data_IF_770407946610
#
_entry.id   IF_770407946610
#
_cell.length_a   1.000
_cell.length_b   1.000
_cell.length_c   1.000
_cell.angle_alpha   90.00
_cell.angle_beta   90.00
_cell.angle_gamma   90.00
#
_symmetry.space_group_name_H-M   'P 1'
#
loop_
_entity.id
_entity.type
_entity.pdbx_description
1 polymer ?
#
# COMPACT_ATOMS: atom_id res chain seq x y z
N UNK A 1 -3.90 -2.24 6.68
CA UNK A 1 -4.04 -1.88 7.80
C UNK A 1 -3.68 -0.30 7.65
N UNK A 2 -2.90 0.35 6.90
CA UNK A 2 -2.70 1.66 6.71
C UNK A 2 -3.72 2.53 5.58
N UNK A 3 -3.96 1.94 4.52
CA UNK A 3 -4.63 1.94 3.49
C UNK A 3 -6.05 1.67 3.34
N UNK A 4 -6.27 1.08 4.44
CA UNK A 4 -7.78 -0.32 4.38
C UNK A 4 -7.56 -0.91 3.29
N UNK A 5 -9.26 -1.59 3.30
CA UNK A 5 -10.12 -1.97 1.50
C UNK A 5 -10.13 -1.59 0.43
N UNK A 6 -10.22 0.07 0.85
CA UNK A 6 -10.13 0.75 -0.09
C UNK A 6 -9.24 1.59 -1.23
N UNK A 7 -7.70 1.12 -0.08
CA UNK A 7 -6.62 1.98 -0.66
C UNK A 7 -6.44 3.49 -0.49
N UNK A 8 -7.34 3.91 0.28
CA UNK A 8 -7.81 5.81 0.12
C UNK A 8 -7.03 6.28 1.89
N UNK A 9 -5.90 5.17 2.60
CA UNK A 9 -5.73 6.00 3.30
C UNK A 9 -6.88 5.66 5.31
N UNK A 10 -7.75 4.83 4.75
CA UNK A 10 -8.78 4.65 5.90
C UNK A 10 -8.21 3.24 6.21
N UNK A 11 -7.46 3.05 6.78
CA UNK A 11 -7.06 1.73 7.96
C UNK A 11 -6.85 2.39 9.21
N UNK A 12 -6.91 1.57 10.31
CA UNK A 12 -6.69 1.79 11.20
C UNK A 12 -5.57 2.82 12.29
N UNK A 13 -4.33 2.44 11.19
CA UNK A 13 -2.97 3.17 11.37
C UNK A 13 -2.98 4.10 10.22
N UNK A 14 -3.53 4.83 9.54
CA UNK A 14 -3.54 6.06 8.35
C UNK A 14 -3.05 7.27 8.91
N UNK A 15 -3.23 7.70 9.90
CA UNK A 15 -3.04 9.10 10.53
C UNK A 15 -2.18 8.69 11.42
N UNK A 16 -1.18 7.13 12.10
CA UNK A 16 -0.54 6.89 12.83
C UNK A 16 0.93 7.06 12.41
N UNK A 17 1.23 8.14 11.24
CA UNK A 17 2.35 8.04 10.96
C UNK A 17 2.72 9.91 10.25
N UNK A 18 3.91 10.11 10.28
CA UNK A 18 3.76 11.56 9.46
C UNK A 18 4.88 11.68 8.82
N UNK A 19 4.62 11.53 7.42
CA UNK A 19 3.46 12.10 6.84
C UNK A 19 2.40 10.66 7.23
N UNK A 20 0.79 11.29 6.97
CA UNK A 20 0.03 10.36 6.97
C UNK A 20 -0.21 9.48 5.48
N UNK A 21 -0.84 8.49 5.98
CA UNK A 21 -1.01 7.44 4.79
C UNK A 21 -1.61 8.22 3.95
N UNK A 22 -0.99 7.98 2.54
CA UNK A 22 -1.78 8.46 1.02
C UNK A 22 -2.97 8.00 0.31
N UNK A 23 -3.87 8.36 0.17
CA UNK A 23 -4.47 7.96 -1.50
C UNK A 23 -4.11 7.18 -2.74
N UNK A 24 -4.53 5.92 -2.59
CA UNK A 24 -3.23 5.62 -3.74
C UNK A 24 -4.82 5.48 -4.77
N UNK A 25 -5.69 6.37 -4.43
CA UNK A 25 -7.02 5.83 -5.99
C UNK A 25 -6.67 7.53 -6.50
N UNK A 26 -5.99 8.16 -6.41
CA UNK A 26 -5.31 9.51 -6.65
C UNK A 26 -4.82 9.95 -8.41
N UNK A 27 -5.35 10.14 -9.02
CA UNK A 27 -5.07 10.54 -10.38
C UNK A 27 -3.46 10.09 -10.68
N UNK A 28 -2.78 11.14 -10.15
CA UNK A 28 -1.47 10.87 -9.82
C UNK A 28 -0.80 9.81 -9.48
N UNK A 29 -1.27 9.05 -8.52
CA UNK A 29 -0.88 7.57 -8.50
C UNK A 29 -1.03 6.73 -9.79
N UNK A 30 -2.56 6.63 -9.99
CA UNK A 30 -3.29 6.25 -11.21
C UNK A 30 -1.90 6.04 -12.42
N UNK A 31 -1.83 7.06 -12.83
CA UNK A 31 -0.72 7.53 -13.57
C UNK A 31 0.85 6.73 -13.64
N UNK A 32 1.34 7.05 -12.18
CA UNK A 32 2.03 6.20 -11.66
C UNK A 32 2.31 4.58 -11.64
N UNK A 33 0.94 3.95 -11.14
CA UNK A 33 0.82 2.09 -11.17
C UNK A 33 0.84 2.11 -12.80
N UNK A 34 0.29 2.88 -13.67
CA UNK A 34 -0.22 2.44 -15.73
C UNK A 34 1.46 2.07 -15.74
N UNK A 35 2.17 3.69 -15.00
CA UNK A 35 3.66 3.74 -16.01
C UNK A 35 4.77 2.59 -15.58
N UNK A 36 4.61 2.31 -14.14
CA UNK A 36 5.14 1.41 -13.88
C UNK A 36 4.70 0.27 -12.90
N UNK A 37 4.27 -0.64 -13.04
CA UNK A 37 3.31 -1.32 -12.37
C UNK A 37 3.88 -2.24 -11.66
N UNK A 38 4.95 -3.20 -12.14
CA UNK A 38 6.13 -3.71 -11.16
C UNK A 38 6.63 -3.26 -10.18
N UNK A 39 7.39 -2.37 -10.39
CA UNK A 39 7.97 -0.95 -9.24
C UNK A 39 6.73 -0.66 -8.27
N UNK A 40 5.59 0.00 -8.76
CA UNK A 40 4.64 0.40 -7.85
C UNK A 40 4.20 -1.04 -6.60
N UNK A 41 3.63 -1.90 -7.10
CA UNK A 41 3.34 -3.29 -6.41
C UNK A 41 4.13 -3.84 -5.71
N UNK A 42 5.87 -3.77 -6.13
CA UNK A 42 6.70 -4.02 -5.60
C UNK A 42 7.17 -2.67 -4.50
N UNK A 43 7.39 -1.96 -4.42
CA UNK A 43 7.13 -0.72 -3.37
C UNK A 43 6.34 -0.71 -1.96
N UNK A 44 4.79 -0.88 -2.40
CA UNK A 44 3.93 -1.32 -1.69
C UNK A 44 4.40 -2.86 -0.50
N UNK A 45 5.00 -3.28 -1.20
CA UNK A 45 5.57 -4.94 -0.42
C UNK A 45 6.89 -4.51 0.38
N UNK A 46 7.63 -4.29 -0.48
CA UNK A 46 9.41 -4.07 -0.24
C UNK A 46 9.50 -2.83 0.74
N UNK A 47 8.70 -2.03 0.87
CA UNK A 47 8.59 -1.14 1.83
C UNK A 47 9.83 0.52 1.21
N UNK A 48 9.07 1.26 0.66
CA UNK A 48 10.16 2.18 -0.17
C UNK A 48 10.39 3.71 0.81
N UNK A 49 10.11 3.29 2.11
CA UNK A 49 9.90 4.37 3.01
C UNK A 49 11.03 4.20 4.54
N UNK A 50 11.65 3.27 4.23
CA UNK A 50 12.47 3.16 5.30
C UNK A 50 11.74 2.36 6.38
N UNK A 51 12.26 2.87 7.64
CA UNK A 51 11.58 2.75 9.60
C UNK A 51 10.27 3.34 9.23
N UNK A 52 9.52 4.15 8.72
CA UNK A 52 8.36 4.59 8.62
C UNK A 52 7.38 3.47 8.71
N UNK A 53 7.06 2.47 7.68
CA UNK A 53 6.24 1.72 8.32
C UNK A 53 6.98 0.72 9.13
N UNK A 54 7.81 0.26 9.60
CA UNK A 54 8.17 -0.81 10.68
C UNK A 54 8.04 -0.31 11.91
N UNK A 55 8.33 1.14 11.82
CA UNK A 55 8.38 1.93 13.15
C UNK A 55 6.62 2.51 13.56
N UNK A 56 5.62 2.47 12.39
CA UNK A 56 4.29 3.14 13.18
C UNK A 56 3.68 1.95 13.51
N UNK A 57 4.15 0.49 13.00
CA UNK A 57 3.46 -0.60 13.39
C UNK A 57 3.69 -1.57 14.91
N UNK A 58 5.25 -0.93 14.95
CA UNK A 58 6.25 -1.37 16.38
C UNK A 58 5.16 -0.06 17.62
N UNK A 59 5.27 1.10 17.41
CA UNK A 59 4.23 1.82 18.05
C UNK A 59 3.06 1.89 18.39
N UNK A 60 2.33 1.11 17.55
CA UNK A 60 1.16 0.80 17.81
C UNK A 60 0.90 -0.36 18.14
N UNK A 61 1.46 -1.12 18.69
CA UNK A 61 1.39 -2.84 19.69
C UNK A 61 1.61 -3.89 17.96
N UNK A 62 1.21 -3.52 16.69
CA UNK A 62 0.80 -4.41 15.86
C UNK A 62 2.37 -4.68 15.48
N UNK A 63 2.45 -6.85 15.41
CA UNK A 63 3.13 -7.76 15.14
C UNK A 63 2.66 -8.60 13.72
N UNK A 64 3.09 -8.51 12.63
CA UNK A 64 3.16 -8.94 11.31
C UNK A 64 4.00 -10.12 11.18
N UNK A 65 3.52 -11.71 11.50
CA UNK A 65 4.12 -12.51 10.93
C UNK A 65 5.10 -12.27 9.69
N UNK A 66 6.42 -12.68 9.26
CA UNK A 66 7.13 -12.83 7.85
C UNK A 66 6.17 -13.73 7.17
N UNK A 67 5.75 -13.16 5.52
CA UNK A 67 4.92 -13.40 4.76
C UNK A 67 5.79 -13.96 3.87
N UNK A 68 5.71 -15.07 2.91
CA UNK A 68 6.60 -15.60 1.88
C UNK A 68 6.01 -15.23 0.46
N UNK A 69 6.22 -14.10 0.49
CA UNK A 69 5.57 -13.07 -1.01
C UNK A 69 6.08 -14.15 -2.12
N UNK A 70 4.54 -14.79 -3.31
CA UNK A 70 5.09 -15.75 -4.44
C UNK A 70 4.87 -14.53 -5.77
N UNK A 71 5.08 -14.82 -6.85
CA UNK A 71 4.79 -14.42 -7.81
C UNK A 71 3.34 -13.74 -8.33
N UNK A 72 2.41 -14.77 -7.71
CA UNK A 72 1.18 -14.67 -7.98
C UNK A 72 0.65 -13.67 -7.36
N UNK A 73 0.95 -13.79 -5.45
CA UNK A 73 0.70 -12.46 -4.39
C UNK A 73 0.81 -11.05 -5.60
N UNK A 74 1.82 -10.52 -5.84
CA UNK A 74 2.35 -9.42 -6.74
C UNK A 74 1.52 -9.03 -7.73
N UNK A 75 1.06 -10.01 -8.88
CA UNK A 75 0.07 -10.31 -9.99
C UNK A 75 -1.53 -10.02 -9.08
N UNK A 76 -1.97 -11.01 -7.96
CA UNK A 76 -3.03 -10.36 -7.27
C UNK A 76 -3.59 -9.05 -6.65
N UNK A 77 -2.16 -8.54 -5.95
CA UNK A 77 -2.31 -7.09 -5.26
C UNK A 77 -2.28 -5.94 -6.47
N UNK A 78 -1.89 -6.06 -8.09
CA UNK A 78 -2.06 -5.42 -9.01
C UNK A 78 -3.03 -5.63 -9.65
N UNK A 79 -3.66 -6.63 -9.65
CA UNK A 79 -5.00 -6.59 -10.26
C UNK A 79 -5.97 -5.68 -9.03
N UNK A 80 -5.94 -6.24 -8.01
CA UNK A 80 -6.60 -5.69 -6.91
C UNK A 80 -6.46 -4.04 -6.81
N UNK A 81 -5.26 -3.60 -7.17
CA UNK A 81 -5.23 -2.37 -7.14
C UNK A 81 -5.57 -1.48 -8.52
N UNK A 82 -6.09 -2.06 -9.35
CA UNK A 82 -5.91 -1.42 -10.45
C UNK A 82 -7.43 -1.53 -10.54
N UNK A 83 -8.14 -2.71 -10.28
CA UNK A 83 -9.77 -2.85 -9.81
C UNK A 83 -10.37 -1.86 -9.10
N UNK A 84 -9.55 -1.25 -7.85
CA UNK A 84 -10.02 -0.53 -6.84
C UNK A 84 -10.67 0.82 -7.67
N UNK A 85 -9.02 1.32 -8.03
CA UNK A 85 -8.54 2.62 -9.00
C UNK A 85 -9.86 2.63 -10.25
N UNK A 86 -9.90 1.59 -11.25
CA UNK A 86 -10.88 2.11 -12.00
C UNK A 86 -11.68 2.19 -11.53
N UNK A 87 -12.63 1.80 -10.69
CA UNK A 87 -13.79 1.90 -9.87
C UNK A 87 -14.17 2.80 -9.43
N UNK A 88 -12.92 3.91 -8.91
CA UNK A 88 -13.06 4.74 -7.51
C UNK A 88 -13.16 6.12 -8.59
N UNK A 89 -14.14 6.26 -9.40
CA UNK A 89 -14.34 7.15 -10.17
C UNK A 89 -15.20 8.50 -10.18
#
# INVERSE_FOLDING_TARGET
MCHGADIKGTGPLAHKSDPPTPDLTTSAFKKRLSDYPGVIVSSVILRPNGDLIPRTLRENGVKLSPYPWSVKDFRDLNQYMSGVISKSR
#
